data_IF_624501467682
#
_entry.id   IF_624501467682
#
_cell.length_a   1.000
_cell.length_b   1.000
_cell.length_c   1.000
_cell.angle_alpha   90.00
_cell.angle_beta   90.00
_cell.angle_gamma   90.00
#
_symmetry.space_group_name_H-M   'P 1'
#
loop_
_entity.id
_entity.type
_entity.pdbx_description
1 polymer ?
#
# COMPACT_ATOMS: atom_id res chain seq x y z
N UNK A 1 -3.49 3.59 13.55
CA UNK A 1 -3.93 4.90 12.94
C UNK A 1 -5.23 4.71 12.09
N UNK A 2 -6.30 5.86 12.17
CA UNK A 2 -7.45 5.48 11.43
C UNK A 2 -7.36 5.35 9.73
N UNK A 3 -8.47 4.61 9.14
CA UNK A 3 -8.38 4.55 7.72
C UNK A 3 -8.16 5.72 7.00
N UNK A 4 -8.22 6.69 7.43
CA UNK A 4 -8.20 8.47 6.65
C UNK A 4 -6.51 8.62 6.89
N UNK A 5 -6.14 8.33 8.07
CA UNK A 5 -4.28 8.68 8.44
C UNK A 5 -4.25 7.58 7.57
N UNK A 6 -4.19 6.63 7.18
CA UNK A 6 -3.37 5.73 6.13
C UNK A 6 -3.41 6.11 4.79
N UNK A 7 -4.39 6.47 4.88
CA UNK A 7 -4.40 7.32 3.26
C UNK A 7 -3.28 8.40 2.89
N UNK A 8 -3.58 8.87 4.27
CA UNK A 8 -2.56 10.78 4.15
C UNK A 8 -1.14 9.83 4.59
N UNK A 9 -1.21 8.92 5.23
CA UNK A 9 0.65 8.79 5.28
C UNK A 9 1.13 8.24 4.11
N UNK A 10 -0.32 7.47 2.94
CA UNK A 10 0.55 6.76 1.95
C UNK A 10 0.57 7.52 1.18
N UNK A 11 -0.27 8.64 1.00
CA UNK A 11 -0.03 9.86 -0.69
C UNK A 11 0.89 10.67 0.21
N UNK A 12 1.21 10.81 1.50
CA UNK A 12 2.77 11.89 1.71
C UNK A 12 3.70 10.90 1.03
N UNK A 13 4.07 9.83 1.29
CA UNK A 13 5.04 9.19 1.09
C UNK A 13 5.66 8.95 -0.49
N UNK A 14 3.94 8.94 -1.37
CA UNK A 14 4.38 8.92 -2.86
C UNK A 14 4.38 10.33 -3.34
N UNK A 15 4.17 11.38 -2.74
CA UNK A 15 4.44 12.85 -3.00
C UNK A 15 5.56 13.20 -2.43
N UNK A 16 6.73 12.66 -2.26
CA UNK A 16 7.57 12.41 -1.43
C UNK A 16 8.36 11.18 -2.78
N UNK A 17 8.09 11.02 -3.26
CA UNK A 17 8.73 10.03 -4.86
C UNK A 17 8.05 10.90 -5.77
N UNK A 18 7.85 11.73 -5.63
CA UNK A 18 7.32 12.38 -6.77
C UNK A 18 6.18 12.35 -7.72
N UNK A 19 5.24 11.38 -6.48
CA UNK A 19 3.93 11.07 -7.31
C UNK A 19 2.38 11.78 -6.86
N UNK A 20 1.94 12.85 -7.41
CA UNK A 20 0.62 13.40 -7.09
C UNK A 20 -0.25 12.96 -7.18
N UNK A 21 -0.42 11.58 -7.54
CA UNK A 21 -1.90 10.78 -7.02
C UNK A 21 -1.82 9.38 -6.50
N UNK A 22 -3.09 8.94 -6.91
CA UNK A 22 -2.77 7.59 -5.38
C UNK A 22 -2.40 6.84 -6.57
N UNK A 23 -1.67 5.80 -6.25
CA UNK A 23 -1.01 4.48 -6.66
C UNK A 23 -2.27 3.38 -6.04
N UNK A 24 -3.00 3.29 -4.96
CA UNK A 24 -3.54 2.52 -4.34
C UNK A 24 -5.09 2.55 -4.59
N UNK A 25 -5.88 1.35 -4.83
CA UNK A 25 -7.18 1.42 -4.70
C UNK A 25 -7.54 1.61 -3.59
N UNK A 26 -8.70 1.98 -3.53
CA UNK A 26 -9.54 1.78 -1.81
C UNK A 26 -9.24 0.20 -1.26
N UNK A 27 -9.60 -0.88 -1.73
CA UNK A 27 -9.53 -1.90 -1.43
C UNK A 27 -8.47 -2.22 -0.92
N UNK A 28 -6.99 -1.71 -1.33
CA UNK A 28 -5.78 -1.79 -1.02
C UNK A 28 -5.45 -0.99 0.33
N UNK A 29 -5.59 0.31 -0.21
CA UNK A 29 -5.42 1.16 1.28
C UNK A 29 -6.48 0.34 2.45
N UNK A 30 -7.45 -0.30 2.33
CA UNK A 30 -8.60 -1.22 3.09
C UNK A 30 -7.30 -2.34 4.14
N UNK A 31 -6.89 -2.71 2.71
CA UNK A 31 -5.81 -3.90 2.85
C UNK A 31 -4.61 -3.91 3.62
N UNK A 32 -3.80 -2.69 3.20
CA UNK A 32 -2.47 -2.16 4.00
C UNK A 32 -2.72 -1.67 5.43
N UNK A 33 -4.38 -1.41 5.89
CA UNK A 33 -4.51 -0.70 7.15
C UNK A 33 -4.52 -1.91 7.98
N UNK A 34 -5.48 -2.60 7.49
CA UNK A 34 -5.61 -4.16 8.40
C UNK A 34 -4.55 -4.82 8.17
N UNK A 35 -3.98 -5.32 7.36
CA UNK A 35 -2.84 -5.58 7.43
C UNK A 35 -1.64 -5.33 8.33
N UNK A 36 -1.67 -3.93 8.10
CA UNK A 36 -0.53 -3.58 9.03
C UNK A 36 -0.80 -3.27 10.58
N UNK A 37 -2.34 -3.67 11.17
CA UNK A 37 -2.70 -3.21 12.03
C UNK A 37 -2.39 -1.51 12.80
N UNK A 38 -2.60 -1.13 11.17
CA UNK A 38 -2.78 0.03 11.92
C UNK A 38 -0.86 0.78 12.30
N UNK A 39 -0.14 0.12 11.94
CA UNK A 39 1.57 0.63 12.05
C UNK A 39 1.56 1.29 10.84
N UNK A 40 2.42 2.63 11.49
CA UNK A 40 2.94 3.03 9.81
C UNK A 40 4.34 2.20 9.38
N UNK A 41 5.05 1.81 9.96
CA UNK A 41 6.25 1.27 9.96
C UNK A 41 5.51 -0.50 8.72
N UNK A 42 4.88 -1.05 9.41
CA UNK A 42 4.28 -2.56 8.95
C UNK A 42 3.70 -1.77 7.32
N UNK A 43 2.36 -0.63 7.25
CA UNK A 43 2.15 -0.24 6.48
C UNK A 43 2.83 0.19 5.10
N UNK A 44 4.63 0.77 5.31
CA UNK A 44 5.08 0.91 4.54
C UNK A 44 5.86 -0.43 3.30
N UNK A 45 5.82 -1.27 4.77
CA UNK A 45 6.40 -2.25 3.82
C UNK A 45 5.79 -3.46 2.86
N UNK A 46 4.49 -3.19 3.33
CA UNK A 46 3.39 -4.24 2.66
C UNK A 46 2.74 -3.26 1.46
N UNK A 47 2.97 -1.87 1.27
CA UNK A 47 2.72 -0.93 0.12
C UNK A 47 3.51 -0.71 -0.51
N UNK A 48 5.09 -1.06 -0.32
CA UNK A 48 6.48 -0.92 -0.67
C UNK A 48 6.46 -2.48 -1.63
N UNK A 49 6.27 -3.65 -1.16
CA UNK A 49 5.98 -5.04 -1.85
C UNK A 49 4.52 -5.00 -2.56
N UNK A 50 3.77 -4.42 -2.18
CA UNK A 50 2.28 -4.23 -3.17
C UNK A 50 2.20 -3.76 -4.31
N UNK A 51 3.45 -2.88 -4.51
CA UNK A 51 4.16 -1.51 -5.67
C UNK A 51 4.57 -2.40 -6.33
N UNK A 52 5.52 -3.64 -6.46
CA UNK A 52 6.40 -4.64 -6.58
C UNK A 52 5.39 -5.39 -7.55
N UNK A 53 4.38 -6.12 -6.46
CA UNK A 53 3.69 -6.96 -6.68
C UNK A 53 2.85 -7.03 -8.27
N UNK A 54 2.29 -5.33 -7.89
CA UNK A 54 1.27 -4.81 -9.23
C UNK A 54 2.11 -4.47 -10.32
N UNK A 55 3.57 -4.22 -10.31
CA UNK A 55 4.47 -4.18 -11.70
C UNK A 55 4.67 -5.46 -12.16
N UNK A 56 4.98 -6.25 -11.37
CA UNK A 56 5.23 -8.04 -11.66
C UNK A 56 4.47 -8.07 -12.70
N UNK A 57 2.72 -7.74 -12.28
CA UNK A 57 1.89 -8.24 -13.03
C UNK A 57 0.92 -7.16 -14.44
N UNK A 58 2.20 -6.33 -14.29
CA UNK A 58 1.77 -5.26 -15.58
C UNK A 58 0.79 -4.22 -15.03
N UNK A 59 0.08 -4.08 -13.84
CA UNK A 59 -1.02 -3.65 -13.31
C UNK A 59 -0.70 -2.13 -13.09
N UNK A 60 -1.48 -0.93 -13.18
CA UNK A 60 -0.75 0.29 -13.06
C UNK A 60 -1.38 0.41 -11.75
N UNK A 61 -2.39 0.12 -10.96
CA UNK A 61 -2.74 0.18 -10.10
C UNK A 61 -2.36 -0.94 -8.75
N UNK A 62 -2.21 -0.68 -7.17
CA UNK A 62 -2.73 -1.55 -6.53
C UNK A 62 -3.89 -1.65 -5.90
N UNK A 63 -4.24 -3.06 -6.03
CA UNK A 63 -5.30 -3.79 -5.51
C UNK A 63 -5.46 -4.57 -4.00
N UNK A 64 -5.87 -5.32 -3.26
CA UNK A 64 -6.05 -6.18 -2.41
C UNK A 64 -4.87 -7.36 -2.16
N UNK A 65 -5.55 -7.65 -3.99
CA UNK A 65 -4.79 -8.88 -4.18
C UNK A 65 -3.01 -8.77 -4.02
N UNK A 66 -2.67 -8.21 -4.48
CA UNK A 66 -1.10 -7.59 -4.34
C UNK A 66 -0.73 -7.04 -3.18
N UNK A 67 -1.45 -6.62 -2.12
CA UNK A 67 -1.19 -6.77 -0.73
C UNK A 67 -1.26 -8.00 -0.03
N UNK A 68 -2.12 -8.87 -0.60
CA UNK A 68 -2.40 -10.07 0.34
C UNK A 68 -0.93 -10.75 0.41
N UNK A 69 -0.38 -10.71 -1.66
CA UNK A 69 0.68 -11.44 -2.26
C UNK A 69 2.03 -11.13 -1.31
N UNK A 70 2.02 -9.28 -1.07
CA UNK A 70 3.37 -8.68 -0.07
C UNK A 70 2.80 -9.19 1.51
N UNK A 71 2.02 -9.67 1.81
CA UNK A 71 1.85 -9.68 3.57
C UNK A 71 2.88 -11.47 3.43
N UNK A 72 2.58 -12.31 2.67
CA UNK A 72 3.59 -13.34 2.62
C UNK A 72 4.69 -13.43 2.27
N UNK A 73 5.36 -12.34 1.66
CA UNK A 73 7.16 -11.91 1.60
C UNK A 73 7.41 -11.37 2.62
N UNK A 74 6.72 -10.60 3.87
CA UNK A 74 7.79 -9.80 4.59
C UNK A 74 7.06 -10.15 5.67
N UNK A 75 6.52 -11.34 6.12
CA UNK A 75 6.36 -12.64 7.38
C UNK A 75 6.85 -14.31 7.63
#
# INVERSE_FOLDING_TARGET
TSLEGMKTYLAHHLAIAGIEHSLFDQTALTAIHQGSGGLFRKANHLARGSLIAAAAKQQSMVAAEHVQLAATEVF
#
